data_IF_271813352021
#
_entry.id   IF_271813352021
#
_cell.length_a   1.000
_cell.length_b   1.000
_cell.length_c   1.000
_cell.angle_alpha   90.00
_cell.angle_beta   90.00
_cell.angle_gamma   90.00
#
_symmetry.space_group_name_H-M   'P 1'
#
loop_
_entity.id
_entity.type
_entity.pdbx_description
1 polymer ?
#
# COMPACT_ATOMS: atom_id res chain seq x y z
N UNK A 1 -23.47 7.15 25.54
CA UNK A 1 -22.36 7.42 24.81
C UNK A 1 -21.41 7.81 25.88
N UNK A 2 -19.83 7.35 26.02
CA UNK A 2 -19.39 7.72 26.58
C UNK A 2 -18.63 9.17 25.74
N UNK A 3 -18.34 10.04 26.14
CA UNK A 3 -17.44 11.19 25.47
C UNK A 3 -15.80 11.34 25.71
N UNK A 4 -15.29 11.60 24.97
CA UNK A 4 -13.79 11.65 25.27
C UNK A 4 -13.45 12.64 25.99
N UNK A 5 -14.26 13.39 26.61
CA UNK A 5 -14.12 14.22 27.61
C UNK A 5 -14.56 13.16 29.06
N UNK A 6 -15.55 12.57 29.09
CA UNK A 6 -15.84 11.72 30.17
C UNK A 6 -14.66 10.49 30.66
N UNK A 7 -13.48 10.27 29.47
CA UNK A 7 -12.39 9.40 29.34
C UNK A 7 -11.52 10.76 29.33
N UNK A 8 -11.59 11.64 30.16
CA UNK A 8 -10.24 12.68 30.70
C UNK A 8 -9.51 12.76 28.87
N UNK A 9 -9.93 12.99 27.75
CA UNK A 9 -8.96 12.79 27.09
C UNK A 9 -9.48 14.60 26.23
N UNK A 10 -8.62 15.46 26.29
CA UNK A 10 -9.21 16.62 25.58
C UNK A 10 -8.68 16.61 24.08
N UNK A 11 -9.47 17.60 23.27
CA UNK A 11 -9.64 17.78 21.94
C UNK A 11 -8.26 17.99 21.73
N UNK A 12 -7.67 17.96 20.59
CA UNK A 12 -6.90 18.07 19.90
C UNK A 12 -6.65 18.53 18.39
N UNK A 13 -6.76 20.20 18.54
CA UNK A 13 -6.28 21.02 17.30
C UNK A 13 -5.42 20.23 16.68
N UNK A 14 -5.45 19.58 15.40
CA UNK A 14 -4.76 19.11 14.71
C UNK A 14 -4.77 20.13 13.24
N UNK A 15 -3.26 20.33 12.90
CA UNK A 15 -2.95 21.61 12.26
C UNK A 15 -2.11 20.68 10.34
N UNK A 16 -1.70 19.09 11.10
CA UNK A 16 -0.98 18.70 10.52
C UNK A 16 -1.33 17.85 9.07
N UNK A 17 -2.96 17.64 8.83
CA UNK A 17 -3.64 17.05 8.03
C UNK A 17 -3.69 15.98 8.57
N UNK A 18 -4.36 14.64 7.97
CA UNK A 18 -4.43 13.36 8.16
C UNK A 18 -3.32 12.71 8.65
N UNK A 19 -3.58 12.69 9.97
CA UNK A 19 -2.55 11.61 10.81
C UNK A 19 -3.12 10.21 11.83
N UNK A 20 -2.16 9.22 11.51
CA UNK A 20 -2.77 8.24 11.61
C UNK A 20 -2.76 8.08 12.90
N UNK A 21 -1.86 8.45 13.87
CA UNK A 21 -1.86 8.54 15.24
C UNK A 21 -3.02 8.87 16.05
N UNK A 22 -3.86 10.29 15.27
CA UNK A 22 -5.14 10.77 15.89
C UNK A 22 -6.70 10.05 14.80
N UNK A 23 -6.24 8.85 14.55
CA UNK A 23 -7.45 7.75 13.95
C UNK A 23 -7.44 8.97 12.16
N UNK A 24 -6.53 9.02 11.65
CA UNK A 24 -6.41 9.67 10.16
C UNK A 24 -7.35 10.70 9.96
N UNK A 25 -9.03 10.70 9.91
CA UNK A 25 -9.21 12.07 9.58
C UNK A 25 -10.71 11.92 10.48
N UNK A 26 -11.20 13.35 10.63
CA UNK A 26 -13.13 12.75 11.10
C UNK A 26 -14.07 12.44 9.99
N UNK A 27 -14.83 11.40 10.04
CA UNK A 27 -15.78 10.94 9.49
C UNK A 27 -16.67 12.13 9.28
N UNK A 28 -17.28 12.14 7.54
CA UNK A 28 -18.01 12.70 7.14
C UNK A 28 -19.52 12.63 7.68
N UNK A 29 -20.40 12.92 7.97
CA UNK A 29 -22.18 12.34 8.65
C UNK A 29 -21.89 11.72 7.45
N UNK A 30 -22.35 12.07 6.13
CA UNK A 30 -22.32 11.09 5.02
C UNK A 30 -21.99 9.35 4.67
N UNK A 31 -21.30 9.33 5.71
CA UNK A 31 -20.21 8.00 5.94
C UNK A 31 -20.81 7.62 6.91
N UNK A 32 -20.68 8.52 8.14
CA UNK A 32 -21.68 7.67 9.12
C UNK A 32 -22.79 7.61 9.42
N UNK A 33 -23.62 8.11 8.24
CA UNK A 33 -25.17 7.67 8.12
C UNK A 33 -25.54 6.72 7.22
N UNK A 34 -24.22 6.22 6.36
CA UNK A 34 -23.89 4.91 5.14
C UNK A 34 -23.74 3.69 6.44
N UNK A 35 -22.82 3.66 7.11
CA UNK A 35 -22.26 3.17 8.17
C UNK A 35 -23.76 2.54 9.31
N UNK A 36 -24.01 3.47 9.36
CA UNK A 36 -25.23 3.46 10.51
C UNK A 36 -26.52 2.56 9.41
N UNK A 37 -26.36 2.43 8.50
CA UNK A 37 -27.30 2.01 7.42
C UNK A 37 -27.10 0.64 7.22
N UNK A 38 -26.27 0.41 6.43
CA UNK A 38 -25.29 -0.23 6.26
C UNK A 38 -25.35 -1.84 7.61
N UNK A 39 -24.81 -1.48 8.72
CA UNK A 39 -24.55 -2.53 10.03
C UNK A 39 -26.21 -2.19 10.65
N UNK A 40 -27.19 -1.98 9.96
CA UNK A 40 -28.84 -2.86 10.13
C UNK A 40 -28.94 -3.98 9.40
N UNK A 41 -28.38 -4.41 8.56
CA UNK A 41 -29.03 -5.28 7.39
C UNK A 41 -27.93 -6.47 7.55
N UNK A 42 -28.23 -7.88 6.94
CA UNK A 42 -26.90 -8.54 6.67
C UNK A 42 -26.81 -8.83 5.06
N UNK A 43 -25.58 -8.73 4.50
CA UNK A 43 -25.39 -9.10 3.18
C UNK A 43 -24.67 -10.14 3.06
N UNK A 44 -24.57 -10.50 1.82
CA UNK A 44 -23.23 -11.41 1.19
C UNK A 44 -21.90 -10.96 1.15
N UNK A 45 -20.89 -11.31 1.97
CA UNK A 45 -19.76 -9.89 1.35
C UNK A 45 -19.11 -10.42 0.67
N UNK A 46 -19.51 -11.56 -0.34
CA UNK A 46 -18.50 -11.45 -1.90
C UNK A 46 -19.32 -10.18 -2.55
N UNK A 47 -20.60 -10.45 -2.09
CA UNK A 47 -21.64 -9.59 -3.72
C UNK A 47 -21.08 -7.98 -3.09
N UNK A 48 -20.88 -7.96 -1.79
CA UNK A 48 -20.98 -6.44 -1.02
C UNK A 48 -18.80 -6.40 -1.88
N UNK A 49 -18.24 -6.94 -1.12
CA UNK A 49 -16.93 -6.79 -2.04
C UNK A 49 -16.74 -6.84 -3.89
N UNK A 50 -17.69 -7.32 -4.76
CA UNK A 50 -18.04 -7.16 -5.78
C UNK A 50 -18.44 -5.98 -5.96
N UNK A 51 -19.20 -5.41 -5.45
CA UNK A 51 -19.92 -3.98 -5.82
C UNK A 51 -18.98 -3.01 -5.46
N UNK A 52 -18.52 -2.90 -4.48
CA UNK A 52 -17.10 -2.24 -3.90
C UNK A 52 -16.08 -2.30 -5.22
N UNK A 53 -15.69 -3.34 -5.88
CA UNK A 53 -14.31 -3.44 -6.46
C UNK A 53 -15.01 -2.36 -8.02
N UNK A 54 -15.95 -3.14 -8.67
CA UNK A 54 -16.65 -2.13 -9.99
C UNK A 54 -17.08 -0.36 -9.35
N UNK A 55 -16.42 -0.32 -8.02
CA UNK A 55 -16.93 1.31 -8.08
C UNK A 55 -15.77 1.78 -7.91
N UNK A 56 -14.53 1.27 -7.49
CA UNK A 56 -13.22 1.39 -7.17
C UNK A 56 -12.77 1.56 -8.61
N UNK A 57 -12.96 0.63 -9.74
CA UNK A 57 -12.11 0.37 -10.82
C UNK A 57 -13.50 1.88 -11.63
N UNK A 58 -14.33 1.64 -11.51
CA UNK A 58 -15.14 2.97 -12.35
C UNK A 58 -14.23 4.48 -11.61
N UNK A 59 -13.95 4.24 -10.73
CA UNK A 59 -12.91 5.50 -10.43
C UNK A 59 -11.80 5.82 -10.45
N UNK A 60 -11.12 4.67 -10.55
CA UNK A 60 -9.54 5.03 -10.57
C UNK A 60 -8.98 4.46 -12.07
N UNK A 61 -10.02 3.56 -13.09
CA UNK A 61 -9.24 3.14 -14.08
C UNK A 61 -8.95 1.72 -13.91
N UNK A 62 -8.68 1.29 -12.55
CA UNK A 62 -8.10 -0.21 -12.45
C UNK A 62 -9.41 -1.18 -12.93
N UNK A 63 -8.33 -2.08 -12.93
CA UNK A 63 -9.32 -3.72 -13.94
C UNK A 63 -10.28 -3.76 -12.34
N UNK A 64 -9.85 -3.92 -10.93
CA UNK A 64 -10.51 -4.09 -9.81
C UNK A 64 -10.20 -3.65 -8.87
N UNK A 65 -10.37 -3.46 -7.48
CA UNK A 65 -10.50 -2.55 -6.26
C UNK A 65 -10.61 -3.70 -5.34
N UNK A 66 -10.08 -3.97 -3.87
CA UNK A 66 -10.54 -4.66 -2.90
C UNK A 66 -10.67 -3.62 -1.18
N UNK A 67 -11.57 -3.82 -1.30
CA UNK A 67 -11.88 -2.92 0.33
C UNK A 67 -11.45 -3.82 1.52
N UNK A 68 -10.20 -3.00 2.32
CA UNK A 68 -9.32 -4.11 3.30
C UNK A 68 -9.90 -3.21 4.54
N UNK A 69 -9.15 -3.62 5.63
CA UNK A 69 -8.94 -3.08 6.79
C UNK A 69 -7.76 -2.10 7.42
N UNK A 70 -8.08 -0.85 6.03
CA UNK A 70 -7.13 0.01 5.82
C UNK A 70 -5.69 -0.58 5.22
N UNK A 71 -4.75 1.06 4.56
CA UNK A 71 -3.83 0.51 3.67
C UNK A 71 -3.03 -1.09 4.58
N UNK A 72 -2.67 -0.80 5.70
CA UNK A 72 -1.91 -1.74 6.12
C UNK A 72 -2.18 -3.19 5.42
N UNK A 73 -3.26 -3.52 5.77
CA UNK A 73 -3.90 -4.54 5.42
C UNK A 73 -4.17 -5.02 3.75
N UNK A 74 -4.01 -4.01 2.74
CA UNK A 74 -4.22 -3.77 1.40
C UNK A 74 -2.65 -4.18 1.00
N UNK A 75 -1.90 -3.95 1.70
CA UNK A 75 -0.16 -4.09 1.32
C UNK A 75 -0.15 -5.77 1.77
N UNK A 76 -0.31 -6.17 3.01
CA UNK A 76 -0.14 -7.28 3.55
C UNK A 76 -1.00 -8.50 2.14
N UNK A 77 -2.27 -8.30 1.98
CA UNK A 77 -2.72 -9.24 1.22
C UNK A 77 -2.01 -8.83 -0.27
N UNK A 78 -1.68 -8.07 -0.71
CA UNK A 78 -1.10 -7.81 -1.84
C UNK A 78 -0.03 -8.27 -2.23
N UNK A 79 0.47 -8.09 -1.35
CA UNK A 79 2.16 -8.81 -1.39
C UNK A 79 1.84 -10.22 -1.00
N UNK A 80 0.80 -10.79 -0.22
CA UNK A 80 0.46 -12.36 0.14
C UNK A 80 0.35 -12.60 -1.83
N UNK A 81 -1.08 -12.20 -2.27
CA UNK A 81 -0.94 -12.55 -3.54
C UNK A 81 0.11 -12.68 -5.15
N UNK A 82 1.16 -11.36 -4.72
CA UNK A 82 2.59 -11.24 -4.77
C UNK A 82 3.44 -12.88 -4.79
N UNK A 83 3.43 -13.22 -3.58
CA UNK A 83 4.68 -14.30 -3.06
C UNK A 83 3.70 -15.90 -3.69
N UNK A 84 2.30 -15.96 -3.73
CA UNK A 84 1.32 -17.16 -3.83
C UNK A 84 0.72 -17.01 -5.52
N UNK A 85 -0.08 -15.89 -5.86
CA UNK A 85 -0.42 -16.18 -7.06
C UNK A 85 -1.92 -16.79 -6.33
N UNK A 86 -2.15 -17.77 -7.90
CA UNK A 86 -3.08 -18.74 -7.49
C UNK A 86 -2.94 -19.88 -6.81
N UNK A 87 -2.11 -20.16 -6.17
CA UNK A 87 -1.67 -21.40 -5.50
C UNK A 87 -2.18 -21.77 -4.09
N UNK A 88 -2.99 -22.95 -4.25
CA UNK A 88 -3.79 -22.79 -2.95
C UNK A 88 -2.73 -23.34 -2.05
N UNK A 89 -2.03 -24.25 -2.45
CA UNK A 89 -1.02 -24.65 -1.55
C UNK A 89 0.59 -23.99 -0.73
N UNK A 90 0.82 -23.02 -1.30
CA UNK A 90 1.25 -21.93 -1.10
C UNK A 90 0.51 -20.78 -0.03
N UNK A 91 -0.80 -20.97 -0.44
CA UNK A 91 -1.87 -19.80 0.33
C UNK A 91 -1.91 -20.34 1.49
N UNK A 92 -2.12 -21.86 1.98
CA UNK A 92 -2.43 -22.31 3.17
C UNK A 92 -0.94 -22.34 4.42
N UNK A 93 0.50 -22.10 3.29
CA UNK A 93 1.66 -21.73 4.55
C UNK A 93 1.64 -20.99 4.69
N UNK A 94 0.99 -19.63 4.00
CA UNK A 94 1.65 -18.16 4.57
C UNK A 94 1.42 -18.16 6.41
N UNK A 95 2.19 -17.02 6.91
CA UNK A 95 3.10 -16.81 6.22
C UNK A 95 4.81 -17.60 5.84
N UNK A 96 4.44 -18.63 6.47
CA UNK A 96 5.65 -19.68 5.96
C UNK A 96 5.94 -19.72 4.23
N UNK A 97 6.93 -19.23 3.89
CA UNK A 97 7.56 -18.91 2.64
C UNK A 97 8.83 -20.12 2.07
N UNK A 98 9.34 -20.81 2.85
CA UNK A 98 10.02 -21.57 2.77
C UNK A 98 9.95 -22.42 1.41
N UNK A 99 11.11 -22.66 0.43
CA UNK A 99 10.59 -23.20 -0.89
C UNK A 99 10.05 -22.42 -1.72
N UNK A 100 9.46 -21.22 -2.04
CA UNK A 100 9.57 -20.74 -3.22
C UNK A 100 9.53 -18.70 -2.63
N UNK A 101 9.88 -18.24 -4.08
CA UNK A 101 10.29 -17.08 -4.08
C UNK A 101 9.45 -15.85 -3.24
N UNK A 102 9.68 -15.21 -2.27
CA UNK A 102 9.58 -14.43 -1.14
C UNK A 102 10.59 -13.16 -0.48
N UNK A 103 11.49 -12.88 -1.74
CA UNK A 103 11.81 -11.45 -1.58
C UNK A 103 11.50 -10.31 -2.56
N UNK A 104 11.02 -8.98 -1.75
CA UNK A 104 10.53 -7.75 -2.15
C UNK A 104 11.80 -6.92 -2.01
N UNK A 105 11.52 -6.26 -3.14
CA UNK A 105 12.93 -5.66 -3.26
C UNK A 105 12.18 -4.00 -3.00
N UNK A 106 13.39 -3.61 -2.37
CA UNK A 106 12.46 -2.09 -1.96
C UNK A 106 13.67 -1.09 -1.54
N UNK A 107 13.35 0.60 -2.12
CA UNK A 107 14.72 1.80 -2.05
C UNK A 107 14.87 1.74 -0.44
N UNK A 108 15.57 1.60 0.20
CA UNK A 108 15.94 1.99 1.43
C UNK A 108 15.63 3.30 1.93
N UNK A 109 15.80 4.26 1.20
CA UNK A 109 14.76 5.61 1.60
C UNK A 109 12.97 5.53 1.44
N UNK A 110 12.92 4.34 0.85
CA UNK A 110 11.73 4.14 1.11
C UNK A 110 10.89 3.24 2.22
N UNK A 111 12.06 2.62 2.71
CA UNK A 111 11.88 2.05 3.93
C UNK A 111 11.01 3.01 5.23
N UNK A 112 10.15 2.20 6.38
CA UNK A 112 8.80 2.99 6.87
C UNK A 112 8.51 1.76 7.94
N UNK A 113 7.84 2.53 9.00
CA UNK A 113 7.03 1.12 9.52
C UNK A 113 6.17 0.52 9.13
N UNK A 114 5.89 0.98 8.21
CA UNK A 114 4.65 0.30 7.67
C UNK A 114 4.81 -1.07 6.73
N UNK A 115 6.31 -0.87 6.52
CA UNK A 115 7.07 -1.89 5.83
C UNK A 115 6.44 -3.36 6.34
N UNK A 116 6.06 -3.75 7.55
CA UNK A 116 5.64 -4.66 8.06
C UNK A 116 4.80 -5.25 7.74
N UNK A 117 3.71 -4.20 7.43
CA UNK A 117 2.82 -5.24 6.79
C UNK A 117 3.09 -5.97 5.26
N UNK A 118 3.82 -5.52 4.57
CA UNK A 118 4.64 -6.44 3.90
C UNK A 118 5.28 -7.78 4.55
N UNK A 119 6.12 -7.54 5.08
CA UNK A 119 6.75 -8.83 6.22
C UNK A 119 5.70 -9.89 6.84
N UNK A 120 4.50 -8.95 7.40
CA UNK A 120 3.57 -9.96 7.90
C UNK A 120 3.12 -11.06 6.73
N UNK A 121 3.06 -10.94 5.66
CA UNK A 121 2.71 -11.62 4.46
C UNK A 121 3.79 -12.97 4.55
N UNK A 122 4.53 -13.03 4.88
CA UNK A 122 5.95 -13.66 4.77
C UNK A 122 6.96 -13.05 3.91
N UNK A 123 7.43 -11.99 3.47
CA UNK A 123 7.96 -11.85 2.64
C UNK A 123 9.86 -11.10 3.48
N UNK A 124 10.53 -11.43 2.40
CA UNK A 124 11.82 -10.81 2.83
C UNK A 124 12.25 -9.69 2.04
N UNK A 125 12.52 -8.80 2.74
CA UNK A 125 12.95 -7.28 2.23
C UNK A 125 14.20 -7.38 1.69
N UNK A 126 14.57 -6.88 0.54
CA UNK A 126 15.83 -7.17 -0.14
C UNK A 126 15.87 -4.85 -0.41
N UNK A 127 16.94 -4.44 0.40
CA UNK A 127 16.86 -3.26 0.71
C UNK A 127 17.80 -2.62 -0.80
N UNK A 128 17.93 -1.54 -1.49
CA UNK A 128 18.46 -1.38 -2.75
C UNK A 128 18.89 0.37 -2.11
N UNK A 129 19.86 0.89 -2.81
CA UNK A 129 20.47 2.57 -2.54
C UNK A 129 21.32 2.38 -1.50
N UNK A 130 21.95 3.18 -1.54
CA UNK A 130 23.52 3.84 -1.25
C UNK A 130 23.16 4.97 -0.37
N UNK A 131 23.64 5.41 0.91
CA UNK A 131 23.40 6.45 1.79
C UNK A 131 25.00 6.96 1.89
N UNK A 132 25.70 7.52 0.67
CA UNK A 132 27.23 7.90 1.11
C UNK A 132 27.00 9.13 2.11
N UNK A 133 26.93 8.42 3.21
CA UNK A 133 27.46 9.97 4.20
C UNK A 133 28.85 10.58 4.64
N UNK A 134 30.08 9.64 3.93
CA UNK A 134 31.79 9.48 4.38
C UNK A 134 32.48 10.61 3.57
N UNK A 135 31.80 11.29 2.51
CA UNK A 135 32.79 11.87 1.43
C UNK A 135 32.16 13.50 1.57
N UNK A 136 30.97 13.65 2.58
CA UNK A 136 30.41 15.13 2.29
C UNK A 136 29.78 15.29 0.90
N UNK A 137 29.99 14.46 0.23
CA UNK A 137 29.22 14.59 -1.65
C UNK A 137 27.71 14.63 -1.68
N UNK A 138 26.77 14.63 -0.12
CA UNK A 138 25.41 14.74 -0.28
C UNK A 138 24.88 13.39 0.02
N UNK A 139 23.66 12.84 0.00
CA UNK A 139 22.77 11.67 0.23
C UNK A 139 23.19 11.20 -1.50
N UNK A 140 23.05 9.98 -1.91
CA UNK A 140 23.25 9.69 -3.40
C UNK A 140 21.52 9.10 -3.50
N UNK A 141 20.78 9.38 -3.84
CA UNK A 141 19.44 8.46 -4.30
C UNK A 141 19.84 7.14 -5.09
N UNK A 142 18.43 6.37 -4.66
CA UNK A 142 18.39 5.13 -5.03
C UNK A 142 18.47 5.30 -6.82
N UNK A 143 19.24 4.78 -7.76
CA UNK A 143 19.08 4.68 -9.06
C UNK A 143 18.44 3.61 -9.43
N UNK A 144 17.92 3.27 -10.64
CA UNK A 144 17.01 2.47 -11.34
C UNK A 144 18.26 0.85 -11.62
N UNK A 145 19.21 0.92 -11.83
CA UNK A 145 19.90 -0.22 -12.15
C UNK A 145 20.28 -1.03 -10.75
N UNK A 146 19.96 -0.36 -9.37
CA UNK A 146 20.03 -0.85 -8.43
C UNK A 146 19.00 -1.90 -8.27
N UNK A 147 18.00 -1.54 -8.27
CA UNK A 147 16.82 -2.63 -8.31
C UNK A 147 17.23 -3.46 -9.20
N UNK A 148 17.60 -3.60 -10.61
CA UNK A 148 17.88 -4.84 -11.58
C UNK A 148 18.76 -5.81 -11.18
N UNK A 149 19.85 -5.18 -10.59
CA UNK A 149 21.00 -5.98 -10.14
C UNK A 149 20.60 -6.64 -9.00
N UNK A 150 19.71 -6.26 -8.38
CA UNK A 150 19.11 -7.07 -6.89
C UNK A 150 18.21 -7.93 -7.49
N UNK A 151 17.55 -8.05 -8.82
CA UNK A 151 16.86 -9.39 -8.66
C UNK A 151 17.40 -10.18 -8.90
N UNK A 152 16.62 -11.65 -8.25
CA UNK A 152 17.48 -12.85 -7.67
C UNK A 152 16.37 -14.23 -8.01
N UNK A 153 16.42 -15.05 -8.26
CA UNK A 153 15.38 -16.35 -8.61
C UNK A 153 14.60 -16.59 -7.28
N UNK A 154 14.13 -15.52 -6.22
CA UNK A 154 13.81 -15.41 -5.08
C UNK A 154 12.60 -14.26 -4.90
N UNK A 155 13.07 -13.43 -5.75
CA UNK A 155 12.39 -12.45 -5.92
C UNK A 155 10.76 -12.56 -6.84
N UNK A 156 9.70 -12.18 -5.55
CA UNK A 156 8.59 -11.88 -5.76
C UNK A 156 8.38 -10.60 -6.49
N UNK A 157 8.89 -9.51 -6.63
CA UNK A 157 8.21 -8.17 -6.69
C UNK A 157 8.72 -7.07 -5.84
N UNK A 158 8.34 -5.97 -6.51
CA UNK A 158 9.11 -4.83 -5.88
C UNK A 158 8.14 -3.84 -5.02
N UNK A 159 8.23 -3.02 -4.15
CA UNK A 159 7.71 -2.81 -3.49
C UNK A 159 7.55 -0.73 -3.42
N UNK A 160 6.91 -0.08 -3.29
CA UNK A 160 7.36 1.21 -3.59
C UNK A 160 6.35 1.99 -2.85
N UNK A 161 6.97 3.25 -2.37
CA UNK A 161 6.11 4.01 -1.55
C UNK A 161 6.29 4.89 -1.76
N UNK A 162 5.31 5.76 -2.48
CA UNK A 162 5.12 6.95 -3.76
C UNK A 162 4.54 7.84 -2.72
N UNK A 163 5.41 9.09 -3.06
CA UNK A 163 5.84 10.13 -2.28
C UNK A 163 6.20 11.77 -3.53
N UNK A 164 6.03 12.79 -2.49
CA UNK A 164 6.72 13.82 -3.39
C UNK A 164 8.30 13.46 -3.06
N UNK A 165 9.03 13.08 -4.63
CA UNK A 165 10.51 13.27 -4.54
C UNK A 165 10.75 11.71 -4.49
N UNK A 166 9.87 10.91 -4.67
CA UNK A 166 10.21 9.13 -4.54
C UNK A 166 11.14 9.40 -6.12
N UNK A 167 12.01 8.12 -5.81
CA UNK A 167 12.74 8.46 -6.90
C UNK A 167 13.37 7.07 -6.55
N UNK A 168 13.56 6.07 -7.81
CA UNK A 168 13.24 6.49 -9.34
C UNK A 168 11.99 7.00 -9.57
N UNK A 169 11.14 7.31 -10.98
CA UNK A 169 10.32 7.38 -10.97
C UNK A 169 9.46 6.47 -10.61
N UNK A 170 8.15 6.33 -10.41
CA UNK A 170 7.08 5.34 -10.53
C UNK A 170 7.06 4.15 -11.74
N UNK A 171 6.87 5.24 -12.55
CA UNK A 171 6.54 4.07 -14.17
C UNK A 171 8.06 3.55 -14.88
N UNK A 172 9.24 4.07 -14.26
CA UNK A 172 10.39 3.78 -14.76
C UNK A 172 10.97 2.30 -13.73
N UNK A 173 10.48 1.66 -12.64
CA UNK A 173 10.30 0.95 -11.85
C UNK A 173 9.32 0.30 -12.11
N UNK A 174 8.15 0.44 -12.61
CA UNK A 174 7.06 -0.60 -13.38
C UNK A 174 7.78 -1.05 -14.81
N UNK A 175 7.96 -0.25 -15.60
CA UNK A 175 8.71 -0.41 -16.87
C UNK A 175 9.77 -1.35 -16.73
N UNK A 176 10.78 -1.41 -15.69
CA UNK A 176 11.70 -2.20 -15.31
C UNK A 176 11.62 -3.36 -14.81
N UNK A 177 10.66 -3.90 -13.55
CA UNK A 177 9.69 -4.53 -13.33
C UNK A 177 9.12 -5.75 -13.78
N UNK A 178 8.48 -5.12 -15.10
CA UNK A 178 7.68 -5.68 -15.89
C UNK A 178 8.72 -6.56 -16.97
N UNK A 179 9.80 -5.25 -17.38
CA UNK A 179 10.55 -6.37 -18.20
C UNK A 179 11.19 -7.94 -17.98
N UNK A 180 11.40 -7.83 -16.31
CA UNK A 180 11.71 -9.29 -15.88
C UNK A 180 10.44 -10.28 -14.88
N UNK A 181 9.54 -9.80 -15.45
CA UNK A 181 8.09 -10.22 -15.19
C UNK A 181 7.79 -10.34 -13.85
N UNK A 182 8.12 -9.23 -13.05
CA UNK A 182 7.63 -8.75 -11.43
C UNK A 182 6.97 -7.95 -11.47
N UNK A 183 5.79 -8.04 -10.67
CA UNK A 183 4.67 -7.14 -9.83
C UNK A 183 5.59 -6.16 -8.70
N UNK A 184 4.58 -5.28 -9.29
CA UNK A 184 4.85 -3.94 -8.60
C UNK A 184 3.96 -3.53 -7.44
N UNK A 185 3.76 -3.29 -6.04
CA UNK A 185 3.24 -3.10 -5.24
C UNK A 185 3.57 -1.42 -4.58
N UNK A 186 2.26 -0.39 -4.93
CA UNK A 186 2.50 0.88 -4.36
C UNK A 186 2.15 1.45 -3.23
N UNK A 187 2.38 1.57 -2.34
CA UNK A 187 1.87 2.22 -1.17
C UNK A 187 1.72 3.71 -1.35
N UNK A 188 0.66 4.10 -1.64
CA UNK A 188 0.28 5.31 -2.19
C UNK A 188 -0.71 6.18 -0.71
N UNK A 189 -0.97 5.25 0.19
CA UNK A 189 -1.66 5.86 1.35
C UNK A 189 -1.56 7.28 2.11
N UNK A 190 -0.78 7.91 1.22
CA UNK A 190 -0.31 9.73 1.75
C UNK A 190 -0.86 10.15 0.51
N UNK A 191 -1.48 10.01 -0.84
CA UNK A 191 -1.08 10.42 -1.65
C UNK A 191 -2.30 11.11 -1.83
N UNK A 192 -3.52 11.26 -1.01
CA UNK A 192 -4.36 12.32 -1.03
C UNK A 192 -4.63 13.31 0.14
N UNK A 193 -4.96 14.47 -0.75
CA UNK A 193 -5.39 14.91 -1.82
C UNK A 193 -4.42 15.10 -2.85
N UNK A 194 -4.03 15.20 -3.92
CA UNK A 194 -5.27 15.74 -4.87
C UNK A 194 -5.69 14.37 -5.37
N UNK A 195 -7.24 14.29 -6.00
CA UNK A 195 -7.83 13.43 -6.08
C UNK A 195 -7.47 12.98 -7.77
N UNK A 196 -6.74 13.72 -8.55
CA UNK A 196 -5.97 13.09 -9.75
C UNK A 196 -5.28 11.94 -9.41
N UNK A 197 -4.76 11.57 -8.43
CA UNK A 197 -3.83 10.52 -7.94
C UNK A 197 -4.79 9.22 -8.08
N UNK A 198 -5.75 9.40 -7.72
CA UNK A 198 -6.84 7.84 -7.45
C UNK A 198 -6.90 6.95 -9.25
N UNK A 199 -6.25 8.21 -10.41
CA UNK A 199 -6.16 7.66 -11.88
C UNK A 199 -4.64 7.56 -11.84
N UNK A 200 -3.70 9.00 -11.70
CA UNK A 200 -2.17 9.18 -12.40
C UNK A 200 -1.38 8.03 -11.85
N UNK A 201 -1.73 7.48 -10.64
CA UNK A 201 -0.83 6.56 -9.64
C UNK A 201 -0.68 5.31 -10.55
N UNK A 202 -2.56 4.40 -10.17
CA UNK A 202 -3.01 3.21 -11.46
C UNK A 202 -2.52 3.43 -12.77
N UNK A 203 -2.55 4.75 -13.42
CA UNK A 203 -2.41 4.81 -14.42
C UNK A 203 -0.13 4.79 -15.23
N UNK A 204 0.24 3.92 -14.37
CA UNK A 204 1.42 3.59 -14.43
C UNK A 204 1.56 2.40 -14.53
N UNK A 205 0.56 1.88 -14.79
CA UNK A 205 0.62 0.55 -14.64
C UNK A 205 1.25 -0.22 -13.50
N UNK A 206 1.23 -0.34 -12.36
CA UNK A 206 2.02 -0.55 -11.49
C UNK A 206 0.40 -1.25 -10.93
N UNK A 207 0.95 -2.85 -10.74
CA UNK A 207 -0.29 -4.10 -10.49
C UNK A 207 -1.30 -3.87 -9.30
N UNK A 208 -0.65 -2.93 -8.42
CA UNK A 208 -1.20 -3.03 -7.19
C UNK A 208 -0.72 -1.62 -6.04
N UNK A 209 -2.39 -0.92 -6.49
CA UNK A 209 -2.19 0.48 -5.41
C UNK A 209 -3.04 0.52 -4.23
N UNK A 210 -2.00 0.82 -2.97
CA UNK A 210 -2.66 0.85 -1.70
C UNK A 210 -3.02 2.07 -1.44
N UNK A 211 -4.33 2.47 -1.16
CA UNK A 211 -4.97 4.02 -0.86
C UNK A 211 -5.24 3.60 0.24
N UNK A 212 -5.22 4.77 1.43
CA UNK A 212 -6.10 4.89 2.67
C UNK A 212 -7.21 5.78 2.68
N UNK A 213 -8.08 5.02 3.02
CA UNK A 213 -9.85 5.28 2.66
C UNK A 213 -9.97 6.22 4.24
N UNK A 214 -9.18 5.96 5.45
CA UNK A 214 -9.37 6.37 6.52
C UNK A 214 -8.62 8.13 6.86
N UNK A 215 -8.32 8.66 5.91
CA UNK A 215 -7.07 9.35 5.27
C UNK A 215 -8.30 10.60 4.83
N UNK A 216 -7.66 10.37 3.63
CA UNK A 216 -8.77 11.75 2.80
C UNK A 216 -9.85 11.00 1.28
N UNK A 217 -9.91 9.49 1.17
CA UNK A 217 -10.66 9.36 0.52
C UNK A 217 -12.31 9.82 1.10
N UNK A 218 -12.88 10.23 2.05
CA UNK A 218 -14.10 10.18 2.97
C UNK A 218 -14.90 11.15 2.46
#
# INVERSE_FOLDING_TARGET
>A
MTSYKELGLPPIINACGTVTRLGGAPMPSRVLDAFQEAAKEWVPLEQLQAAASRRIAATTGAEAGLVTAGSAAALTLGTAAMLVGQNLGHMEKLPQTDGFPNEIIIAREQRSGYDHAIRAAGARLVEVGFNEVTSNAGVRRVELWEFEVAITPQTAGIAYVHGPGSCPKLSEVVEMAHRHELPVIVDAAGELPPRENLKRIPDTEADLVAFSGGKAIR
#
